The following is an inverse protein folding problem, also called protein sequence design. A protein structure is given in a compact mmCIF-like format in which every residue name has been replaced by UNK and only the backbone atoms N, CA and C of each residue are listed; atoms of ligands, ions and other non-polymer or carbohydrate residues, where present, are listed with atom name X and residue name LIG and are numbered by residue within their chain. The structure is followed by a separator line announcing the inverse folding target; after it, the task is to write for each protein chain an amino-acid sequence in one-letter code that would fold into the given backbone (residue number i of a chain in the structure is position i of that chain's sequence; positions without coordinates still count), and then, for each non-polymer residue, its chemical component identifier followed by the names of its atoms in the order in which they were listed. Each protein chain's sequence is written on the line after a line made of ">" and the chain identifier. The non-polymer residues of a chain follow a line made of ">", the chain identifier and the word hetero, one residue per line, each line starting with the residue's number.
data_IF_671641354494
#
_entry.id   IF_671641354494
#
_cell.length_a   1.000
_cell.length_b   1.000
_cell.length_c   1.000
_cell.angle_alpha   90.00
_cell.angle_beta   90.00
_cell.angle_gamma   90.00
#
_symmetry.space_group_name_H-M   'P 1'
#
loop_
_entity.id
_entity.type
_entity.pdbx_description
1 polymer ?
#
# COMPACT_ATOMS: atom_id res chain seq x y z
N UNK A 1 24.44 -0.33 8.19
CA UNK A 1 23.78 1.04 7.34
C UNK A 1 22.94 0.92 6.24
N UNK A 2 21.69 1.06 6.00
CA UNK A 2 21.26 0.90 4.50
C UNK A 2 21.51 1.86 3.69
N UNK A 3 21.84 1.36 2.45
CA UNK A 3 21.94 2.45 1.12
C UNK A 3 20.90 2.98 1.33
N UNK A 4 21.47 4.53 0.78
CA UNK A 4 20.24 5.42 0.53
C UNK A 4 19.71 5.58 -0.61
N UNK A 5 18.57 5.48 -0.49
CA UNK A 5 17.37 4.87 -2.06
C UNK A 5 16.48 6.28 -2.20
N UNK A 6 16.69 6.44 -3.73
CA UNK A 6 15.85 7.88 -3.55
C UNK A 6 14.18 7.37 -3.82
N UNK A 7 13.31 7.75 -2.93
CA UNK A 7 11.91 7.38 -3.12
C UNK A 7 10.92 7.78 -4.53
N UNK A 8 11.72 9.11 -4.58
CA UNK A 8 11.03 9.74 -5.81
C UNK A 8 11.10 8.92 -6.73
N UNK A 9 11.88 7.89 -7.57
CA UNK A 9 12.75 7.39 -8.46
C UNK A 9 11.86 5.90 -8.17
N UNK A 10 10.52 5.53 -8.63
CA UNK A 10 10.09 4.38 -8.78
C UNK A 10 11.07 3.35 -8.93
N UNK A 11 12.31 3.54 -10.52
CA UNK A 11 13.54 2.95 -10.98
C UNK A 11 13.95 2.55 -9.71
N UNK A 12 14.47 3.17 -8.87
CA UNK A 12 15.22 2.98 -7.90
C UNK A 12 14.86 2.55 -6.79
N UNK A 13 13.73 2.57 -6.29
CA UNK A 13 12.64 1.84 -5.50
C UNK A 13 12.58 0.72 -5.80
N UNK A 14 11.95 0.14 -7.31
CA UNK A 14 11.87 -1.00 -7.87
C UNK A 14 12.90 -1.93 -7.43
N UNK A 15 14.57 -1.76 -8.04
CA UNK A 15 15.50 -1.98 -7.97
C UNK A 15 16.89 -2.57 -6.20
N UNK A 16 15.91 -1.93 -5.46
CA UNK A 16 16.27 -2.29 -4.29
C UNK A 16 15.42 -3.35 -3.70
N UNK A 17 13.96 -3.28 -4.00
CA UNK A 17 12.82 -3.96 -3.59
C UNK A 17 13.49 -5.42 -4.79
N UNK A 18 13.50 -5.09 -5.55
CA UNK A 18 13.84 -7.20 -6.29
C UNK A 18 15.10 -7.64 -6.03
N UNK A 19 16.59 -6.11 -5.25
CA UNK A 19 17.52 -7.13 -4.87
C UNK A 19 17.29 -7.77 -3.14
N UNK A 20 16.57 -7.48 -2.78
CA UNK A 20 15.84 -7.53 -1.71
C UNK A 20 15.49 -9.17 -1.85
N UNK A 21 14.28 -8.88 -2.44
CA UNK A 21 13.40 -10.17 -2.73
C UNK A 21 14.00 -11.60 -3.48
N UNK A 22 14.69 -10.90 -3.97
CA UNK A 22 16.07 -12.17 -4.71
C UNK A 22 17.06 -12.30 -3.89
N UNK A 23 17.64 -12.06 -2.77
CA UNK A 23 18.55 -12.20 -1.94
C UNK A 23 17.84 -13.04 -0.63
N UNK A 24 16.59 -12.69 -0.69
CA UNK A 24 15.68 -13.97 0.09
C UNK A 24 15.02 -14.96 -0.69
N UNK A 25 14.89 -14.90 -1.64
CA UNK A 25 14.45 -15.96 -2.44
C UNK A 25 15.65 -16.38 -3.96
N UNK A 26 16.64 -17.27 -3.70
CA UNK A 26 17.38 -16.61 -4.99
C UNK A 26 16.40 -17.57 -6.02
N UNK A 27 15.22 -18.24 -5.68
CA UNK A 27 15.02 -18.87 -6.87
C UNK A 27 13.47 -18.51 -7.19
N UNK A 28 13.20 -16.91 -7.10
CA UNK A 28 12.10 -16.15 -6.94
C UNK A 28 11.71 -16.13 -8.03
N UNK A 29 10.51 -15.78 -9.14
CA UNK A 29 10.24 -14.91 -9.92
C UNK A 29 11.22 -13.81 -9.96
N UNK A 30 12.25 -13.42 -11.16
CA UNK A 30 12.81 -12.56 -11.81
C UNK A 30 11.66 -11.33 -12.23
N UNK A 31 10.84 -11.58 -12.89
CA UNK A 31 9.73 -11.05 -13.41
C UNK A 31 8.78 -10.33 -12.27
N UNK A 32 8.29 -10.82 -10.99
CA UNK A 32 7.63 -10.58 -10.13
C UNK A 32 7.65 -8.76 -10.23
N UNK A 33 8.64 -8.71 -9.13
CA UNK A 33 9.08 -7.20 -8.72
C UNK A 33 8.55 -6.41 -10.15
N UNK A 34 9.46 -6.45 -11.37
CA UNK A 34 9.19 -5.74 -12.31
C UNK A 34 7.38 -5.51 -12.94
N UNK A 35 6.86 -6.53 -12.48
CA UNK A 35 5.19 -6.75 -13.18
C UNK A 35 4.50 -6.22 -12.21
N UNK A 36 5.27 -6.24 -10.84
CA UNK A 36 3.73 -5.30 -9.29
C UNK A 36 4.21 -4.32 -9.76
N UNK A 37 5.10 -3.16 -9.98
CA UNK A 37 5.95 -1.95 -10.27
C UNK A 37 5.31 -1.51 -11.27
N UNK A 38 5.39 -2.10 -12.75
CA UNK A 38 4.44 -1.96 -13.91
C UNK A 38 2.97 -1.59 -13.45
N UNK A 39 2.31 -2.37 -12.68
CA UNK A 39 0.89 -2.66 -12.95
C UNK A 39 0.73 -1.38 -12.14
N UNK A 40 1.09 -0.93 -10.65
CA UNK A 40 0.79 0.02 -10.11
C UNK A 40 1.67 1.53 -10.65
N UNK A 41 2.82 1.24 -11.09
CA UNK A 41 2.58 2.94 -12.37
C UNK A 41 1.70 2.96 -12.79
N UNK A 42 1.16 2.40 -13.90
CA UNK A 42 0.23 2.10 -14.62
C UNK A 42 -0.99 2.80 -13.94
N UNK A 43 -1.76 2.24 -12.63
CA UNK A 43 -2.46 2.72 -11.49
C UNK A 43 -2.32 4.65 -11.21
N UNK A 44 -1.31 4.65 -10.30
CA UNK A 44 -0.98 6.26 -10.30
C UNK A 44 -0.21 7.06 -11.62
N UNK A 45 0.00 6.71 -12.54
CA UNK A 45 0.02 7.82 -13.85
C UNK A 45 -1.60 7.94 -14.11
N UNK A 46 -2.37 6.81 -13.86
CA UNK A 46 -3.93 7.58 -14.83
C UNK A 46 -4.02 6.15 -15.86
N UNK A 47 -3.18 5.87 -16.61
CA UNK A 47 -2.89 4.74 -17.76
C UNK A 47 -4.19 3.40 -17.17
N UNK A 48 -4.41 3.11 -16.05
CA UNK A 48 -5.74 2.47 -15.64
C UNK A 48 -6.73 2.49 -16.39
N UNK A 49 -7.65 1.95 -17.05
CA UNK A 49 -8.57 2.51 -17.60
C UNK A 49 -9.67 3.40 -17.25
N UNK A 50 -10.08 2.83 -16.19
CA UNK A 50 -11.49 3.55 -15.19
C UNK A 50 -11.35 4.55 -13.75
N UNK A 51 -9.58 4.91 -13.80
CA UNK A 51 -9.58 5.54 -12.82
C UNK A 51 -8.52 6.44 -13.54
N UNK A 52 -8.61 7.83 -12.71
CA UNK A 52 -7.58 9.22 -13.21
C UNK A 52 -6.21 8.55 -12.42
N UNK A 53 -5.22 9.94 -12.67
CA UNK A 53 -4.17 9.67 -12.02
C UNK A 53 -4.13 10.72 -10.54
N UNK A 54 -3.23 9.69 -9.94
CA UNK A 54 -3.21 10.27 -8.27
C UNK A 54 -3.17 11.24 -8.03
N UNK A 55 -4.11 12.32 -7.58
CA UNK A 55 -4.05 13.93 -7.17
C UNK A 55 -4.03 14.01 -5.82
N UNK A 56 -4.15 13.22 -4.68
CA UNK A 56 -3.92 13.46 -3.49
C UNK A 56 -2.43 13.62 -3.32
N UNK A 57 -2.06 14.79 -2.66
CA UNK A 57 -0.95 15.55 -2.42
C UNK A 57 -0.04 14.94 -1.70
N UNK A 58 -0.55 14.35 -0.84
CA UNK A 58 0.32 13.65 0.25
C UNK A 58 0.19 11.81 0.23
N UNK A 59 -0.59 11.22 0.08
CA UNK A 59 -1.28 10.10 -0.34
C UNK A 59 -0.60 9.81 -2.06
N UNK A 60 0.85 10.20 -2.23
CA UNK A 60 0.81 10.38 -3.87
C UNK A 60 1.71 8.93 -3.75
N UNK A 61 2.30 8.72 -4.81
CA UNK A 61 2.76 7.61 -5.41
C UNK A 61 4.43 7.37 -4.96
N UNK A 62 4.66 8.51 -3.93
CA UNK A 62 5.87 8.78 -3.56
C UNK A 62 5.95 7.52 -1.80
N UNK A 63 4.80 8.43 -1.27
CA UNK A 63 4.29 8.08 -0.15
C UNK A 63 4.41 5.85 -0.06
N UNK A 64 3.66 5.73 -1.10
CA UNK A 64 3.99 4.08 -1.58
C UNK A 64 5.08 3.32 -1.56
N UNK A 65 5.71 4.29 -2.07
CA UNK A 65 7.12 3.86 -2.41
C UNK A 65 8.06 3.91 -1.12
N UNK A 66 7.49 4.92 -0.33
CA UNK A 66 8.46 5.01 0.99
C UNK A 66 7.86 3.96 1.97
N UNK A 67 6.35 3.37 1.78
CA UNK A 67 6.14 2.28 2.60
C UNK A 67 6.86 1.04 2.08
N UNK A 68 6.64 1.13 1.00
CA UNK A 68 7.43 -0.30 0.28
C UNK A 68 9.00 -0.47 0.62
N UNK A 69 9.38 0.08 0.49
CA UNK A 69 10.86 0.54 0.77
C UNK A 69 11.53 -0.08 2.16
N UNK A 70 10.61 0.54 3.15
CA UNK A 70 10.75 0.34 4.45
C UNK A 70 10.25 -1.24 4.31
N UNK A 71 9.33 -1.75 4.36
CA UNK A 71 8.55 -3.05 4.43
C UNK A 71 9.48 -3.93 3.72
N UNK A 72 10.19 -3.98 2.37
CA UNK A 72 11.15 -4.97 2.31
C UNK A 72 12.21 -4.80 2.93
N UNK A 73 12.83 -3.87 3.76
CA UNK A 73 13.73 -3.65 4.56
C UNK A 73 13.29 -4.44 5.78
N UNK A 74 12.21 -4.33 6.47
CA UNK A 74 11.75 -4.88 7.47
C UNK A 74 11.65 -6.44 7.60
N UNK A 75 11.34 -6.71 6.41
CA UNK A 75 11.18 -8.12 5.92
C UNK A 75 12.30 -8.83 5.83
N UNK A 76 13.45 -8.25 5.37
CA UNK A 76 14.72 -8.71 5.15
C UNK A 76 15.67 -9.08 6.24
N UNK A 77 15.11 -7.88 6.94
CA UNK A 77 15.82 -8.02 8.34
C UNK A 77 15.14 -9.07 9.36
N UNK A 78 13.72 -9.14 9.17
CA UNK A 78 13.16 -10.52 10.13
C UNK A 78 13.73 -11.38 9.34
N UNK A 79 14.06 -11.50 8.22
CA UNK A 79 14.63 -13.22 8.01
C UNK A 79 15.80 -13.64 7.84
N UNK A 80 17.09 -12.56 7.93
CA UNK A 80 18.11 -12.55 8.41
C UNK A 80 18.62 -12.93 9.73
N UNK A 81 17.54 -12.19 10.70
CA UNK A 81 17.14 -12.55 12.24
C UNK A 81 16.80 -14.41 12.18
N UNK A 82 16.54 -14.91 10.84
CA UNK A 82 15.91 -16.29 11.07
C UNK A 82 14.60 -16.38 12.04
N UNK A 83 13.72 -15.48 12.26
CA UNK A 83 12.54 -15.23 12.93
C UNK A 83 11.34 -16.49 12.53
N UNK A 84 10.86 -16.84 13.81
CA UNK A 84 9.80 -18.02 13.38
C UNK A 84 8.26 -16.85 13.55
N UNK A 85 7.42 -17.22 12.58
CA UNK A 85 7.98 -18.37 11.40
C UNK A 85 8.64 -17.58 10.69
N UNK A 86 8.77 -19.04 9.32
CA UNK A 86 9.76 -18.73 8.54
C UNK A 86 9.10 -17.86 7.08
N UNK A 87 9.23 -16.77 6.68
CA UNK A 87 8.63 -15.95 5.43
C UNK A 87 8.96 -16.69 4.68
N UNK A 88 8.04 -17.39 4.06
CA UNK A 88 7.58 -17.79 2.59
C UNK A 88 7.58 -17.04 1.29
N UNK A 89 8.04 -17.48 0.54
CA UNK A 89 8.53 -16.56 -0.84
C UNK A 89 6.95 -16.01 -1.21
N UNK A 90 5.40 -17.07 -0.88
CA UNK A 90 4.51 -16.78 -1.79
C UNK A 90 3.54 -15.51 -0.34
N UNK A 91 3.84 -15.33 0.67
CA UNK A 91 3.65 -14.31 1.41
C UNK A 91 4.07 -13.24 1.42
N UNK A 92 5.98 -13.11 0.79
CA UNK A 92 6.24 -12.47 0.60
C UNK A 92 5.84 -11.26 -0.41
N UNK A 93 5.39 -12.31 -1.72
CA UNK A 93 4.80 -11.81 -2.70
C UNK A 93 3.44 -10.95 -2.98
N UNK A 94 2.61 -11.46 -2.10
CA UNK A 94 1.23 -11.23 -1.50
C UNK A 94 1.48 -10.04 -0.97
N UNK A 95 2.33 -9.64 0.31
CA UNK A 95 2.54 -8.62 1.02
C UNK A 95 2.68 -7.64 0.37
N UNK A 96 3.93 -7.90 -0.84
CA UNK A 96 4.55 -6.64 -1.39
C UNK A 96 3.31 -6.22 -2.25
N UNK A 97 2.50 -6.94 -3.02
CA UNK A 97 1.15 -6.45 -3.92
C UNK A 97 0.60 -5.40 -2.88
N UNK A 98 -0.04 -5.75 -1.35
CA UNK A 98 -0.70 -5.26 -0.50
C UNK A 98 0.19 -3.56 -0.06
N UNK A 99 1.02 -3.73 0.26
CA UNK A 99 1.76 -2.62 0.17
C UNK A 99 1.99 -1.32 -1.15
N UNK A 100 2.16 -2.19 -2.31
CA UNK A 100 1.96 -1.66 -3.76
C UNK A 100 0.31 -1.10 -3.84
N UNK A 101 -0.34 -1.07 -3.42
CA UNK A 101 -1.60 -1.16 -3.25
C UNK A 101 -2.81 -0.45 -2.74
N UNK A 102 -2.15 -0.50 -1.20
CA UNK A 102 -2.66 0.45 -0.12
C UNK A 102 -3.31 1.22 -0.17
N UNK A 103 -2.97 2.25 -1.04
CA UNK A 103 -3.21 3.73 -1.29
C UNK A 103 -4.16 3.63 -2.54
N UNK A 104 -4.75 2.71 -3.57
CA UNK A 104 -5.24 2.92 -4.40
C UNK A 104 -6.52 3.29 -4.22
N UNK A 105 -7.25 3.14 -2.83
CA UNK A 105 -8.62 3.94 -2.68
C UNK A 105 -8.31 5.24 -2.52
N UNK A 106 -7.25 6.16 -3.00
CA UNK A 106 -7.21 7.71 -3.28
C UNK A 106 -7.44 7.64 -4.48
N UNK A 107 -7.25 6.96 -5.81
CA UNK A 107 -7.55 7.64 -7.10
C UNK A 107 -8.90 7.30 -7.34
N UNK A 108 -9.47 8.37 -8.08
CA UNK A 108 -10.22 8.83 -8.71
C UNK A 108 -10.65 8.20 -9.68
N UNK A 109 -12.42 7.96 -9.60
CA UNK A 109 -12.98 7.29 -11.36
C UNK A 109 -12.82 8.49 -11.98
N UNK A 110 -12.71 8.03 -13.43
CA UNK A 110 -12.57 9.25 -14.54
C UNK A 110 -13.93 10.05 -14.51
N UNK A 111 -15.16 9.31 -13.80
CA UNK A 111 -16.59 10.60 -13.66
C UNK A 111 -16.44 11.29 -12.89
N UNK A 112 -15.58 11.06 -11.77
CA UNK A 112 -15.29 12.15 -10.34
C UNK A 112 -14.48 13.31 -10.56
N UNK A 113 -15.21 14.73 -10.77
CA UNK A 113 -14.94 15.60 -10.99
C UNK A 113 -14.31 16.92 -10.42
N UNK A 114 -14.65 16.73 -9.34
CA UNK A 114 -14.62 17.25 -7.72
C UNK A 114 -13.28 16.96 -7.13
N UNK A 115 -12.86 17.59 -6.31
CA UNK A 115 -11.82 17.73 -5.06
C UNK A 115 -10.81 16.99 -5.53
N UNK A 116 -9.65 16.40 -4.47
CA UNK A 116 -8.72 15.74 -5.15
C UNK A 116 -9.58 14.11 -4.43
N UNK A 117 -8.52 13.37 -4.78
CA UNK A 117 -8.42 11.90 -3.93
C UNK A 117 -8.44 11.88 -2.74
N UNK A 118 -7.57 12.54 -2.05
CA UNK A 118 -8.07 13.08 -0.23
C UNK A 118 -9.35 12.81 0.10
N UNK A 119 -10.24 13.03 -0.46
CA UNK A 119 -11.60 13.38 0.03
C UNK A 119 -11.89 11.59 0.73
N UNK A 120 -11.57 10.96 -0.14
CA UNK A 120 -11.61 8.84 0.25
C UNK A 120 -10.86 8.56 1.22
N UNK A 121 -10.27 9.47 2.41
CA UNK A 121 -9.59 9.08 3.42
C UNK A 121 -10.14 8.05 4.38
N UNK A 122 -11.54 8.93 4.41
CA UNK A 122 -11.81 7.39 5.49
C UNK A 122 -12.41 6.30 5.12
N UNK A 123 -12.34 6.53 4.37
CA UNK A 123 -12.73 5.10 2.96
C UNK A 123 -12.02 4.41 1.90
N UNK A 124 -10.36 5.19 2.34
CA UNK A 124 -9.38 4.84 1.24
C UNK A 124 -9.35 3.08 1.27
N UNK A 125 -8.98 2.75 2.15
CA UNK A 125 -8.91 1.12 3.05
C UNK A 125 -10.00 0.10 2.36
N UNK A 126 -11.23 0.67 2.47
CA UNK A 126 -11.98 -0.55 1.50
C UNK A 126 -11.82 -0.36 -0.12
N UNK A 127 -12.01 0.84 -0.38
CA UNK A 127 -11.92 1.40 -1.87
C UNK A 127 -10.64 0.28 -2.54
N UNK A 128 -9.27 0.42 -1.53
CA UNK A 128 -7.81 -0.16 -2.07
C UNK A 128 -8.73 -1.82 -2.22
N UNK A 129 -9.32 -2.18 -1.47
CA UNK A 129 -9.30 -4.05 -1.24
C UNK A 129 -10.13 -3.90 -2.48
N UNK A 130 -11.00 -3.34 -2.58
CA UNK A 130 -12.12 -3.64 -3.82
C UNK A 130 -11.30 -3.61 -4.87
N UNK A 131 -10.65 -2.47 -5.32
CA UNK A 131 -9.33 -2.18 -6.23
C UNK A 131 -8.21 -3.30 -6.31
N UNK A 132 -7.94 -3.99 -5.52
CA UNK A 132 -7.08 -4.61 -5.26
C UNK A 132 -7.45 -6.17 -5.76
N UNK A 133 -8.94 -6.41 -5.50
CA UNK A 133 -9.87 -7.36 -5.68
C UNK A 133 -9.71 -7.38 -7.75
N UNK A 134 -10.47 -6.59 -8.32
CA UNK A 134 -10.53 -5.68 -9.21
C UNK A 134 -9.18 -6.42 -10.13
N UNK A 135 -8.14 -5.89 -10.00
CA UNK A 135 -7.01 -5.76 -10.29
C UNK A 135 -6.08 -7.20 -10.35
N UNK A 136 -6.37 -7.80 -9.40
CA UNK A 136 -5.71 -9.16 -9.50
C UNK A 136 -6.36 -10.28 -9.95
N UNK A 137 -7.57 -10.03 -9.88
CA UNK A 137 -8.41 -11.44 -10.43
C UNK A 137 -8.66 -11.41 -11.87
N UNK A 138 -8.12 -9.59 -12.33
CA UNK A 138 -7.90 -9.88 -14.10
C UNK A 138 -6.37 -10.04 -14.35
N UNK A 139 -5.68 -10.71 -13.45
CA UNK A 139 -4.04 -10.82 -13.22
C UNK A 139 -4.07 -12.37 -12.95
N UNK A 140 -5.08 -12.79 -12.60
CA UNK A 140 -5.79 -14.59 -13.20
C UNK A 140 -4.98 -15.02 -11.32
N UNK A 141 -5.38 -13.85 -10.00
CA UNK A 141 -4.70 -14.43 -8.91
C UNK A 141 -6.28 -15.55 -7.95
N UNK A 142 -5.93 -16.51 -7.26
CA UNK A 142 -6.71 -17.73 -7.07
C UNK A 142 -7.53 -16.31 -5.50
N UNK A 143 -8.94 -16.52 -5.51
CA UNK A 143 -9.64 -15.92 -4.10
C UNK A 143 -8.61 -15.78 -2.83
N UNK A 144 -7.64 -17.00 -2.72
CA UNK A 144 -7.13 -17.19 -1.59
C UNK A 144 -6.30 -16.29 -1.66
N UNK A 145 -5.29 -15.77 -2.68
CA UNK A 145 -4.47 -15.07 -2.85
C UNK A 145 -4.78 -13.68 -2.58
N UNK A 146 -5.79 -12.99 -3.28
CA UNK A 146 -6.59 -12.08 -3.51
C UNK A 146 -7.30 -11.63 -1.67
N UNK A 147 -7.77 -12.55 -0.91
CA UNK A 147 -8.53 -12.30 0.15
C UNK A 147 -7.02 -12.00 1.42
N UNK A 148 -6.03 -12.43 0.96
CA UNK A 148 -4.65 -12.52 1.76
C UNK A 148 -3.74 -11.34 1.40
N UNK A 149 -3.89 -10.26 0.54
CA UNK A 149 -3.91 -9.00 0.35
C UNK A 149 -4.84 -8.08 0.90
N UNK A 150 -6.37 -8.51 0.57
CA UNK A 150 -6.93 -7.66 1.33
C UNK A 150 -7.23 -7.10 2.12
N UNK A 151 -7.02 -8.74 3.35
CA UNK A 151 -6.24 -8.69 5.30
C UNK A 151 -5.32 -7.96 5.13
N UNK A 152 -3.94 -8.12 4.39
CA UNK A 152 -2.77 -7.21 4.80
C UNK A 152 -2.79 -5.57 4.10
N UNK A 153 -3.72 -5.00 3.27
CA UNK A 153 -4.23 -3.51 3.25
C UNK A 153 -4.84 -3.43 4.52
N UNK A 154 -6.31 -4.14 4.73
CA UNK A 154 -6.85 -3.74 6.30
C UNK A 154 -6.05 -3.58 7.49
N UNK A 155 -4.70 -3.59 7.20
CA UNK A 155 -3.73 -3.41 8.80
C UNK A 155 -3.16 -1.85 8.54
N UNK A 156 -3.87 -1.20 7.25
CA UNK A 156 -3.24 0.57 7.51
C UNK A 156 -4.79 1.60 8.04
N UNK A 157 -5.54 0.79 8.17
CA UNK A 157 -6.86 1.46 8.55
C UNK A 157 -6.58 1.97 10.13
N UNK A 158 -6.94 3.91 10.28
CA UNK A 158 -6.55 4.36 11.55
C UNK A 158 -6.74 3.46 12.61
N UNK A 159 -8.40 3.57 12.18
CA UNK A 159 -9.12 2.77 13.56
C UNK A 159 -9.58 1.18 13.18
N UNK A 160 -8.50 0.27 13.00
CA UNK A 160 -8.75 -0.48 12.34
C UNK A 160 -9.08 -1.81 13.85
N UNK A 161 -9.84 -2.40 13.80
CA UNK A 161 -10.00 -3.53 15.09
C UNK A 161 -9.12 -4.66 14.38
N UNK A 162 -7.58 -4.82 14.34
CA UNK A 162 -6.74 -5.84 14.23
C UNK A 162 -7.07 -7.09 14.44
N UNK A 163 -8.13 -7.34 15.69
CA UNK A 163 -8.36 -8.70 15.87
C UNK A 163 -9.35 -8.97 15.25
N UNK A 164 -10.23 -8.26 14.71
CA UNK A 164 -11.56 -9.00 13.63
C UNK A 164 -11.33 -9.36 12.44
N UNK A 165 -9.40 -9.14 11.78
CA UNK A 165 -8.82 -9.33 10.55
C UNK A 165 -9.14 -10.76 10.26
N UNK A 166 -9.93 -11.05 9.80
CA UNK A 166 -9.43 -13.22 9.24
C UNK A 166 -8.32 -13.65 8.51
N UNK A 167 -6.88 -13.11 9.20
CA UNK A 167 -6.38 -13.74 8.85
C UNK A 167 -6.17 -15.54 7.90
N UNK A 168 -5.91 -15.71 7.18
CA UNK A 168 -5.63 -17.47 6.84
C UNK A 168 -4.63 -17.58 7.55
N UNK A 169 -3.40 -17.32 8.30
CA UNK A 169 -1.94 -18.00 8.69
C UNK A 169 -1.88 -16.77 9.57
N UNK A 170 -0.89 -17.65 10.65
CA UNK A 170 0.11 -16.74 11.35
C UNK A 170 1.06 -15.66 10.55
N UNK A 171 1.72 -16.24 9.24
CA UNK A 171 2.54 -15.93 8.59
C UNK A 171 2.32 -14.42 8.21
N UNK A 172 1.02 -14.62 7.30
CA UNK A 172 -0.35 -13.51 6.78
C UNK A 172 -0.06 -12.45 7.59
N UNK A 173 -0.66 -12.79 8.84
CA UNK A 173 -1.07 -11.94 10.09
C UNK A 173 0.63 -11.04 10.38
N UNK A 174 1.39 -11.69 10.48
CA UNK A 174 2.82 -11.04 10.70
C UNK A 174 3.32 -9.85 9.71
N UNK A 175 2.63 -10.34 7.96
CA UNK A 175 3.03 -9.87 6.88
C UNK A 175 2.05 -8.39 7.03
N UNK A 176 0.89 -8.45 7.67
CA UNK A 176 -0.33 -7.52 7.29
C UNK A 176 0.40 -6.76 8.39
N UNK A 177 0.64 -7.15 9.79
CA UNK A 177 1.20 -6.07 10.70
C UNK A 177 2.69 -5.38 10.09
N UNK A 178 3.43 -5.89 9.29
CA UNK A 178 5.08 -5.19 8.54
C UNK A 178 4.02 -4.70 8.15
N UNK A 179 3.58 -4.40 7.37
CA UNK A 179 2.45 -3.49 5.89
C UNK A 179 2.42 -2.30 7.20
N UNK A 180 1.17 -2.50 8.31
CA UNK A 180 0.93 -1.05 8.83
C UNK A 180 1.74 -0.40 9.37
N UNK A 181 2.60 -1.25 9.92
CA UNK A 181 4.23 -0.47 10.43
C UNK A 181 5.07 0.04 9.47
N UNK A 182 5.07 -0.26 8.30
CA UNK A 182 6.04 0.12 7.24
C UNK A 182 5.40 1.49 6.72
N UNK A 183 3.84 1.03 6.67
CA UNK A 183 3.05 2.37 6.06
C UNK A 183 3.75 3.89 7.10
N UNK A 184 3.19 3.71 8.31
CA UNK A 184 3.38 4.58 9.47
C UNK A 184 5.12 5.08 9.30
N UNK A 185 5.74 3.87 9.45
CA UNK A 185 7.22 4.64 9.57
C UNK A 185 7.75 4.67 7.97
N UNK A 186 7.17 4.38 7.09
CA UNK A 186 8.18 4.84 5.77
C UNK A 186 7.80 6.03 5.77
N UNK A 187 6.81 6.75 6.09
CA UNK A 187 6.75 8.31 5.58
C UNK A 187 7.08 8.86 6.98
N UNK A 188 7.11 8.39 8.49
CA UNK A 188 7.76 9.04 9.12
C UNK A 188 9.43 9.24 9.19
N UNK A 189 9.79 8.30 8.25
CA UNK A 189 11.39 8.55 7.63
C UNK A 189 11.91 9.13 6.93
N UNK A 190 10.64 9.66 6.13
CA UNK A 190 11.13 10.90 4.65
C UNK A 190 11.94 11.91 5.32
N UNK A 191 12.57 12.61 4.47
CA UNK A 191 13.62 13.71 5.21
C UNK A 191 12.58 15.21 4.65
N UNK A 192 11.81 14.84 4.53
CA UNK A 192 10.83 16.30 4.45
C UNK A 192 9.64 15.70 5.37
N UNK A 193 9.50 14.76 6.19
CA UNK A 193 8.30 14.75 6.59
C UNK A 193 7.46 15.61 7.41
N UNK A 194 8.21 16.65 8.20
CA UNK A 194 7.98 17.57 8.70
C UNK A 194 7.07 18.57 8.11
N UNK A 195 8.08 18.71 6.50
CA UNK A 195 7.58 19.89 5.36
C UNK A 195 6.35 19.41 5.02
N UNK A 196 5.89 18.11 4.55
CA UNK A 196 4.44 17.80 4.68
C UNK A 196 3.43 17.88 5.37
N UNK A 197 3.92 17.89 6.39
CA UNK A 197 2.60 17.82 7.46
C UNK A 197 1.14 18.75 7.47
N UNK A 198 1.83 19.93 6.88
CA UNK A 198 0.90 20.72 5.86
C UNK A 198 -0.13 20.35 5.03
N UNK A 199 0.57 19.57 3.73
CA UNK A 199 -0.18 18.95 3.00
C UNK A 199 -1.33 17.61 3.47
N UNK A 200 -0.62 16.82 4.85
CA UNK A 200 -1.55 15.89 5.55
C UNK A 200 -2.56 16.45 6.08
N UNK A 201 -2.17 17.37 6.49
CA UNK A 201 -3.50 18.49 7.21
C UNK A 201 -4.55 19.00 6.54
N UNK A 202 -4.06 19.00 5.31
CA UNK A 202 -5.11 19.53 4.28
C UNK A 202 -5.98 18.40 3.48
N UNK A 203 -5.42 17.45 3.19
CA UNK A 203 -6.26 16.08 2.73
C UNK A 203 -7.32 15.86 3.91
N UNK A 204 -6.71 16.01 5.36
CA UNK A 204 -7.98 15.75 6.39
C UNK A 204 -8.74 16.59 6.79
N UNK A 205 -8.85 18.18 5.83
CA UNK A 205 -9.74 18.73 5.84
C UNK A 205 -10.79 18.67 4.54
N UNK A 206 -9.92 17.91 3.43
CA UNK A 206 -11.47 18.00 2.25
C UNK A 206 -11.82 16.64 2.60
N UNK A 207 -11.31 15.93 3.54
CA UNK A 207 -12.01 14.35 3.80
C UNK A 207 -13.10 14.86 4.81
N UNK A 208 -12.66 15.89 6.25
CA UNK A 208 -13.85 15.95 6.97
C UNK A 208 -15.31 17.20 6.29
N UNK A 209 -14.78 17.81 5.27
CA UNK A 209 -15.86 18.51 4.53
C UNK A 209 -16.54 17.94 3.79
N UNK A 210 -15.82 16.78 3.11
CA UNK A 210 -16.89 15.58 2.17
C UNK A 210 -17.67 14.84 2.63
N UNK A 211 -17.22 14.24 3.81
CA UNK A 211 -18.10 13.26 4.83
C UNK A 211 -19.09 14.17 5.63
N UNK A 212 -19.12 15.32 5.92
CA UNK A 212 -19.79 16.28 6.56
C UNK A 212 -21.13 16.32 6.12
N UNK A 213 -20.64 16.52 4.35
CA UNK A 213 -21.90 16.22 3.38
C UNK A 213 -22.60 15.35 3.00
N UNK A 214 -22.28 13.83 3.62
CA UNK A 214 -23.16 12.80 3.66
C UNK A 214 -23.44 12.66 4.85
N UNK A 215 -23.49 12.97 6.71
CA UNK A 215 -23.64 12.73 7.33
C UNK A 215 -25.50 12.74 6.88
N UNK A 216 -26.38 11.61 7.87
CA UNK A 216 -27.91 12.46 7.96
C UNK A 216 -27.81 12.73 8.85
N UNK A 217 -28.64 14.26 8.61
CA UNK A 217 -28.52 14.54 10.07
C UNK A 217 -29.05 13.93 11.12
N UNK A 218 -28.60 13.90 12.11
CA UNK A 218 -29.08 12.86 14.02
C UNK A 218 -28.68 11.39 13.62
N UNK A 219 -27.87 11.25 14.56
CA UNK A 219 -27.49 10.41 15.76
C UNK A 219 -26.60 10.31 16.71
N UNK A 220 -27.40 11.09 17.60
CA UNK A 220 -26.73 11.53 19.38
C UNK A 220 -26.89 10.38 20.22
#
# INVERSE_FOLDING_TARGET
>A
MFQPVDTKDPAAVQLEVQRTYLGMFPRGDRFFVPRAFGWVIDCFTGKHRDYQAIDALYHDFEHTLQGTLCMARLLAGRHRAHARPVLSRRVFELGLLAILLHDTGYLKRRDDRSGTGAKYTLTHVARSTEFAEELLAEKGYCWEDIHGVQHMIRCTGVNVDLAAIPFQSKMERIVGYALGTADLLGQMAAADYVNRLPILYSEFVEAAEFSEGKMPPGGG
#
